data_IF_298629763667
#
_entry.id   IF_298629763667
#
_cell.length_a   1.000
_cell.length_b   1.000
_cell.length_c   1.000
_cell.angle_alpha   90.00
_cell.angle_beta   90.00
_cell.angle_gamma   90.00
#
_symmetry.space_group_name_H-M   'P 1'
#
loop_
_entity.id
_entity.type
_entity.pdbx_description
1 polymer ?
#
# COMPACT_ATOMS: atom_id res chain seq x y z
N UNK A 1 11.11 -50.69 -23.58
CA UNK A 1 12.60 -49.48 -22.67
C UNK A 1 11.68 -48.25 -22.97
N UNK A 2 10.90 -47.61 -21.63
CA UNK A 2 10.37 -46.30 -21.44
C UNK A 2 10.20 -46.02 -19.75
N UNK A 3 11.55 -46.33 -19.04
CA UNK A 3 11.43 -46.03 -17.54
C UNK A 3 12.28 -45.03 -17.44
N UNK A 4 13.56 -44.79 -17.93
CA UNK A 4 14.22 -43.21 -18.09
C UNK A 4 14.79 -42.12 -18.73
N UNK A 5 13.66 -41.72 -19.03
CA UNK A 5 13.32 -40.60 -20.23
C UNK A 5 12.75 -39.50 -18.59
N UNK A 6 12.20 -40.38 -18.04
CA UNK A 6 11.16 -39.05 -16.92
C UNK A 6 11.98 -38.66 -15.49
N UNK A 7 12.91 -39.07 -15.24
CA UNK A 7 13.97 -39.21 -14.61
C UNK A 7 14.94 -37.95 -14.83
N UNK A 8 15.11 -37.96 -15.81
CA UNK A 8 16.14 -36.91 -16.71
C UNK A 8 15.68 -35.76 -16.67
N UNK A 9 14.38 -35.55 -17.08
CA UNK A 9 13.73 -34.29 -17.15
C UNK A 9 13.47 -33.32 -15.63
N UNK A 10 13.18 -34.60 -14.49
CA UNK A 10 12.96 -34.21 -13.39
C UNK A 10 14.78 -33.27 -12.52
N UNK A 11 15.63 -34.20 -12.63
CA UNK A 11 17.02 -34.02 -12.33
C UNK A 11 17.21 -32.83 -13.30
N UNK A 12 17.22 -32.61 -14.48
CA UNK A 12 17.21 -31.45 -14.83
C UNK A 12 16.49 -30.21 -14.76
N UNK A 13 15.24 -30.29 -14.33
CA UNK A 13 14.62 -29.15 -13.76
C UNK A 13 14.84 -28.89 -12.33
N UNK A 14 15.24 -30.10 -11.52
CA UNK A 14 15.77 -29.99 -10.55
C UNK A 14 17.41 -29.20 -10.52
N UNK A 15 17.92 -29.28 -11.02
CA UNK A 15 19.15 -28.88 -11.88
C UNK A 15 19.23 -27.34 -11.96
N UNK A 16 18.20 -27.13 -13.00
CA UNK A 16 18.12 -25.39 -13.19
C UNK A 16 17.13 -24.51 -12.32
N UNK A 17 16.64 -25.62 -11.43
CA UNK A 17 16.13 -24.88 -10.47
C UNK A 17 17.13 -24.68 -9.04
N UNK A 18 17.81 -25.52 -8.94
CA UNK A 18 18.98 -25.41 -8.35
C UNK A 18 20.27 -24.08 -8.12
N UNK A 19 20.35 -24.08 -9.71
CA UNK A 19 21.22 -23.44 -10.13
C UNK A 19 20.46 -21.89 -10.39
N UNK A 20 19.19 -21.51 -10.68
CA UNK A 20 18.66 -20.10 -10.28
C UNK A 20 18.17 -19.79 -8.40
N UNK A 21 17.77 -20.94 -7.42
CA UNK A 21 18.16 -20.64 -6.16
C UNK A 21 19.56 -20.56 -6.00
N UNK A 22 20.67 -20.55 -6.63
CA UNK A 22 21.91 -20.36 -5.82
C UNK A 22 22.34 -19.24 -6.93
N UNK A 23 21.28 -18.83 -7.50
CA UNK A 23 22.04 -17.13 -8.87
C UNK A 23 21.62 -15.99 -7.97
N UNK A 24 22.80 -14.91 -7.84
CA UNK A 24 22.49 -13.32 -7.19
C UNK A 24 21.35 -12.46 -8.06
N UNK A 25 21.44 -13.16 -9.53
CA UNK A 25 20.37 -12.68 -10.10
C UNK A 25 18.80 -12.76 -10.80
N UNK A 26 18.58 -14.20 -10.10
CA UNK A 26 17.11 -14.50 -10.23
C UNK A 26 16.11 -13.54 -9.56
N UNK A 27 15.05 -13.50 -10.61
CA UNK A 27 13.92 -12.78 -10.27
C UNK A 27 13.04 -13.80 -10.46
N UNK A 28 11.77 -13.84 -9.94
CA UNK A 28 10.33 -14.12 -10.69
C UNK A 28 9.91 -13.97 -11.95
N UNK A 29 9.12 -14.76 -12.54
CA UNK A 29 8.77 -14.52 -14.03
C UNK A 29 7.29 -13.83 -13.27
N UNK A 30 6.39 -13.16 -13.97
CA UNK A 30 4.80 -12.56 -13.86
C UNK A 30 4.27 -13.54 -13.41
N UNK A 31 4.02 -14.57 -14.05
CA UNK A 31 3.45 -15.98 -13.70
C UNK A 31 3.46 -16.81 -12.26
N UNK A 32 4.83 -16.54 -12.21
CA UNK A 32 5.52 -17.35 -10.63
C UNK A 32 4.96 -16.13 -9.27
N UNK A 33 4.84 -15.23 -9.93
CA UNK A 33 4.13 -13.74 -8.94
C UNK A 33 2.99 -13.99 -9.00
N UNK A 34 1.81 -14.30 -9.90
CA UNK A 34 0.91 -13.81 -9.68
C UNK A 34 0.39 -15.44 -9.17
N UNK A 35 1.01 -16.51 -9.78
CA UNK A 35 0.79 -17.99 -8.02
C UNK A 35 1.22 -17.82 -7.47
N UNK A 36 2.47 -17.07 -7.02
CA UNK A 36 2.60 -16.66 -5.84
C UNK A 36 1.92 -16.11 -4.67
N UNK A 37 1.48 -14.76 -5.17
CA UNK A 37 0.34 -14.15 -4.83
C UNK A 37 -1.12 -14.80 -3.87
N UNK A 38 -1.77 -16.11 -5.11
CA UNK A 38 -2.72 -16.73 -4.77
C UNK A 38 -2.26 -17.51 -3.39
N UNK A 39 -1.33 -17.69 -4.15
CA UNK A 39 -0.66 -19.24 -2.80
C UNK A 39 -0.63 -18.57 -1.83
N UNK A 40 0.32 -17.53 -1.67
CA UNK A 40 0.68 -16.58 -0.16
C UNK A 40 -0.58 -16.21 0.47
N UNK A 41 -1.16 -15.69 -0.26
CA UNK A 41 -3.13 -15.24 0.27
C UNK A 41 -3.62 -16.35 0.85
N UNK A 42 -3.59 -17.42 0.55
CA UNK A 42 -4.76 -18.59 0.82
C UNK A 42 -4.14 -19.11 2.00
N UNK A 43 -2.64 -19.14 2.08
CA UNK A 43 -2.22 -19.27 3.05
C UNK A 43 -1.74 -18.46 4.70
N UNK A 44 -2.10 -17.63 4.05
CA UNK A 44 -1.90 -16.25 5.56
C UNK A 44 -3.73 -16.10 6.04
N UNK A 45 -4.23 -16.09 5.18
CA UNK A 45 -5.72 -16.06 5.54
C UNK A 45 -6.19 -17.96 6.53
N UNK A 46 -5.55 -18.67 5.89
CA UNK A 46 -5.51 -20.08 6.71
C UNK A 46 -4.62 -20.08 7.83
N UNK A 47 -3.67 -18.75 8.19
CA UNK A 47 -3.00 -19.19 9.20
C UNK A 47 -2.53 -20.08 9.56
N UNK A 48 -1.69 -20.60 8.10
CA UNK A 48 -0.78 -21.31 7.63
C UNK A 48 0.23 -21.04 7.21
N UNK A 49 0.77 -20.18 6.98
CA UNK A 49 2.09 -19.39 6.30
C UNK A 49 3.07 -19.09 7.22
N UNK A 50 3.97 -20.93 7.01
CA UNK A 50 4.89 -20.86 7.63
C UNK A 50 6.08 -21.94 7.22
N UNK A 51 6.99 -22.15 7.93
CA UNK A 51 8.26 -23.17 7.12
C UNK A 51 8.06 -24.15 6.91
N UNK A 52 6.71 -24.82 7.26
CA UNK A 52 6.67 -25.99 7.19
C UNK A 52 5.91 -26.06 5.70
N UNK A 53 5.20 -25.22 5.86
CA UNK A 53 4.32 -24.70 4.31
C UNK A 53 4.95 -24.41 2.99
N UNK A 54 5.52 -23.68 3.48
CA UNK A 54 6.34 -21.84 2.46
C UNK A 54 7.66 -22.69 2.33
N UNK A 55 8.19 -23.15 1.16
CA UNK A 55 9.34 -24.03 0.32
C UNK A 55 10.82 -22.55 0.70
N UNK A 56 11.97 -22.93 0.46
CA UNK A 56 13.04 -21.34 0.43
C UNK A 56 12.38 -20.83 -1.52
N UNK A 57 12.35 -21.65 -2.43
CA UNK A 57 12.10 -20.79 -3.22
C UNK A 57 11.04 -20.04 -2.94
N UNK A 58 9.52 -20.46 -2.17
CA UNK A 58 8.45 -19.91 -2.59
C UNK A 58 8.71 -18.46 -1.20
N UNK A 59 9.29 -18.37 -0.07
CA UNK A 59 10.18 -17.49 0.92
C UNK A 59 10.62 -16.18 -0.27
N UNK A 60 11.53 -16.65 -1.12
CA UNK A 60 12.01 -15.76 -2.46
C UNK A 60 10.98 -15.20 -3.08
N UNK A 61 9.53 -15.84 -3.83
CA UNK A 61 8.77 -15.72 -4.29
C UNK A 61 7.88 -14.31 -3.34
N UNK A 62 7.49 -14.64 -2.17
CA UNK A 62 7.32 -13.97 -1.49
C UNK A 62 7.75 -12.21 -0.68
N UNK A 63 9.36 -12.61 -0.87
CA UNK A 63 10.11 -11.36 -0.78
C UNK A 63 9.64 -10.21 -1.94
N UNK A 64 9.84 -10.87 -3.03
CA UNK A 64 9.65 -10.00 -4.23
C UNK A 64 8.07 -9.49 -4.46
N UNK A 65 6.94 -10.05 -3.96
CA UNK A 65 5.89 -9.97 -3.60
C UNK A 65 5.51 -8.69 -2.63
N UNK A 66 6.39 -8.91 -1.63
CA UNK A 66 6.06 -7.48 -0.40
C UNK A 66 6.67 -6.23 -0.89
N UNK A 67 7.86 -6.47 -2.39
CA UNK A 67 8.17 -5.52 -2.38
C UNK A 67 7.97 -4.78 -4.41
N UNK A 68 7.02 -5.38 -4.87
CA UNK A 68 6.47 -5.12 -5.95
C UNK A 68 6.38 -3.62 -6.58
N UNK A 69 6.79 -3.40 -7.60
CA UNK A 69 6.47 -1.90 -7.67
C UNK A 69 4.91 -1.46 -8.25
N UNK A 70 4.81 -0.89 -8.34
CA UNK A 70 3.04 -0.60 -7.76
C UNK A 70 2.69 -0.57 -9.35
N UNK A 71 2.99 -0.33 -10.28
CA UNK A 71 2.56 -1.24 -11.87
C UNK A 71 2.29 -2.76 -11.92
N UNK A 72 3.05 -3.60 -11.57
CA UNK A 72 2.89 -4.80 -11.06
C UNK A 72 2.02 -5.30 -9.89
N UNK A 73 2.03 -4.11 -8.78
CA UNK A 73 0.76 -4.81 -7.73
C UNK A 73 -0.90 -4.63 -8.06
N UNK A 74 -0.65 -3.12 -9.10
CA UNK A 74 -1.82 -3.54 -9.86
C UNK A 74 -2.57 -4.53 -10.23
N UNK A 75 -1.71 -5.21 -11.26
CA UNK A 75 -2.07 -6.24 -11.84
C UNK A 75 -1.92 -7.46 -11.40
N UNK A 76 -1.51 -7.61 -10.31
CA UNK A 76 -1.49 -9.41 -9.44
C UNK A 76 -2.59 -9.26 -7.91
N UNK A 77 -2.39 -8.28 -7.39
CA UNK A 77 -2.13 -7.83 -5.79
C UNK A 77 -1.74 -7.53 -5.13
N UNK A 78 -1.53 -7.32 -3.82
CA UNK A 78 -0.54 -7.01 -3.17
C UNK A 78 -0.91 -7.47 -1.68
N UNK A 79 0.19 -8.25 -1.07
CA UNK A 79 0.04 -9.32 -0.31
C UNK A 79 -0.10 -8.85 1.22
N UNK A 80 0.78 -7.16 0.75
CA UNK A 80 0.77 -6.41 2.49
C UNK A 80 -0.42 -5.94 2.87
N UNK A 81 -1.33 -6.10 1.66
CA UNK A 81 -2.94 -5.53 1.77
C UNK A 81 -3.33 -6.96 2.69
N UNK A 82 -2.88 -8.18 2.39
CA UNK A 82 -3.85 -9.28 3.07
C UNK A 82 -3.67 -9.09 4.62
N UNK A 83 -5.12 -8.77 5.55
CA UNK A 83 -5.24 -9.08 7.28
C UNK A 83 -3.79 -10.19 7.88
N UNK A 84 -2.83 -9.80 8.31
CA UNK A 84 -2.15 -10.51 9.19
C UNK A 84 -1.14 -11.70 8.28
N UNK A 85 -0.77 -11.22 6.64
CA UNK A 85 -0.22 -11.51 6.50
C UNK A 85 1.44 -11.52 6.81
N UNK A 86 1.92 -9.80 7.18
CA UNK A 86 3.10 -9.40 7.43
C UNK A 86 3.33 -10.32 8.95
N UNK A 87 2.63 -10.85 9.82
CA UNK A 87 3.65 -11.12 11.14
C UNK A 87 3.77 -12.99 10.56
N UNK A 88 3.06 -13.24 9.78
CA UNK A 88 3.03 -14.47 10.10
C UNK A 88 4.20 -14.49 8.84
N UNK A 89 4.72 -13.68 7.94
CA UNK A 89 5.50 -13.87 6.18
C UNK A 89 7.20 -13.47 7.36
N UNK A 90 6.76 -12.65 8.65
CA UNK A 90 8.00 -11.79 8.80
C UNK A 90 8.82 -13.13 9.88
N UNK A 91 8.09 -13.75 10.79
CA UNK A 91 8.40 -15.63 10.92
C UNK A 91 8.85 -16.16 9.95
N UNK A 92 8.77 -16.34 9.05
CA UNK A 92 9.04 -16.84 7.83
C UNK A 92 10.71 -16.49 7.31
N UNK A 93 10.99 -15.67 7.57
CA UNK A 93 12.10 -14.71 6.74
C UNK A 93 13.14 -14.60 8.13
N UNK A 94 12.55 -14.51 9.50
CA UNK A 94 13.29 -14.49 10.18
C UNK A 94 13.86 -16.12 11.20
N UNK A 95 13.37 -17.03 10.78
CA UNK A 95 13.40 -18.33 11.09
C UNK A 95 14.41 -19.37 9.99
N UNK A 96 14.54 -18.27 8.81
CA UNK A 96 15.38 -19.05 7.93
C UNK A 96 16.56 -17.97 7.41
N UNK A 97 16.35 -17.02 7.63
CA UNK A 97 17.39 -16.00 7.23
C UNK A 97 17.89 -15.73 6.32
N UNK A 98 16.98 -16.07 4.91
CA UNK A 98 17.98 -16.06 3.27
C UNK A 98 18.53 -15.14 3.01
N UNK A 99 19.54 -14.76 2.57
CA UNK A 99 20.41 -13.57 2.53
C UNK A 99 19.38 -13.24 1.35
N UNK A 100 19.40 -14.07 -0.23
CA UNK A 100 18.53 -13.27 -0.90
C UNK A 100 17.05 -13.01 -1.24
N UNK A 101 16.54 -13.09 0.22
CA UNK A 101 15.43 -12.63 0.39
C UNK A 101 15.75 -11.56 1.28
N UNK A 102 16.48 -10.90 1.85
CA UNK A 102 17.14 -10.03 2.35
C UNK A 102 17.33 -8.72 1.74
N UNK A 103 18.19 -8.98 0.57
CA UNK A 103 18.64 -8.46 -0.96
C UNK A 103 17.64 -8.04 -1.54
N UNK A 104 16.71 -8.88 -1.63
CA UNK A 104 15.72 -8.56 -2.86
C UNK A 104 14.52 -7.64 -1.66
N UNK A 105 14.27 -7.62 -0.11
CA UNK A 105 13.97 -6.55 0.32
C UNK A 105 14.08 -5.45 0.82
N UNK A 106 15.55 -5.49 0.69
CA UNK A 106 16.13 -4.27 0.93
C UNK A 106 16.55 -3.79 -0.46
N UNK A 107 16.47 -3.99 -1.64
CA UNK A 107 16.82 -3.20 -2.75
C UNK A 107 15.42 -3.02 -3.31
N UNK A 108 14.55 -3.31 -2.79
CA UNK A 108 13.52 -2.88 -3.38
C UNK A 108 12.43 -2.40 -2.11
N UNK A 109 13.33 -1.90 -1.33
CA UNK A 109 12.17 -1.53 0.32
C UNK A 109 11.23 -0.12 -0.19
N UNK A 110 11.85 1.03 -0.75
CA UNK A 110 11.33 2.11 -1.36
C UNK A 110 9.76 2.08 -2.22
N UNK A 111 9.61 0.56 -2.51
CA UNK A 111 8.33 0.20 -3.16
C UNK A 111 7.14 0.60 -2.00
N UNK A 112 7.32 0.03 -0.70
CA UNK A 112 6.75 -0.01 0.60
C UNK A 112 6.00 1.50 0.30
N UNK A 113 6.49 2.59 0.24
CA UNK A 113 6.17 4.36 0.45
C UNK A 113 5.15 3.96 -0.29
N UNK A 114 4.73 3.85 -1.42
CA UNK A 114 3.65 3.67 -2.46
C UNK A 114 3.14 2.69 -2.24
N UNK A 115 2.61 1.94 -1.11
CA UNK A 115 1.70 0.76 -0.94
C UNK A 115 0.73 1.28 0.43
N UNK A 116 -0.44 0.57 0.02
CA UNK A 116 -1.32 0.38 0.91
C UNK A 116 -0.85 -1.18 1.62
N UNK A 117 -0.87 -0.59 3.12
CA UNK A 117 -0.39 -2.17 3.98
C UNK A 117 -1.20 -2.30 5.01
N UNK A 118 -1.62 -3.01 5.07
CA UNK A 118 -2.46 -4.09 6.48
C UNK A 118 -1.60 -3.71 7.86
N UNK A 119 -0.25 -4.04 7.78
CA UNK A 119 0.91 -2.91 8.90
C UNK A 119 1.21 -1.77 8.42
N UNK A 120 1.74 -1.01 9.80
CA UNK A 120 2.03 0.02 9.69
C UNK A 120 3.56 0.10 8.99
N UNK A 121 3.86 0.76 7.82
CA UNK A 121 5.12 1.29 7.38
C UNK A 121 6.14 1.02 8.13
N UNK A 122 6.43 2.16 9.99
CA UNK A 122 7.61 1.72 10.31
C UNK A 122 7.78 0.50 10.83
N UNK A 123 6.80 0.37 11.04
CA UNK A 123 6.68 -1.28 11.70
C UNK A 123 7.46 -2.51 10.68
N UNK A 124 6.72 -2.56 9.84
CA UNK A 124 7.42 -2.73 8.49
C UNK A 124 8.70 -2.69 8.03
N UNK A 125 9.25 -1.85 7.87
CA UNK A 125 10.51 -1.35 7.35
C UNK A 125 11.32 -1.71 8.40
N UNK A 126 11.03 -1.04 9.98
CA UNK A 126 12.51 -1.90 10.66
C UNK A 126 12.49 -3.04 11.02
N UNK A 127 11.29 -3.87 10.91
CA UNK A 127 11.22 -5.32 11.08
C UNK A 127 12.61 -5.65 9.71
N UNK A 128 11.95 -5.57 8.42
CA UNK A 128 13.06 -5.56 7.15
C UNK A 128 14.14 -5.08 7.16
N UNK A 129 14.93 -4.03 7.68
CA UNK A 129 15.97 -3.74 8.21
C UNK A 129 16.81 -4.43 9.60
N UNK A 130 16.08 -4.90 10.31
CA UNK A 130 15.99 -6.22 11.33
C UNK A 130 16.96 -6.97 10.98
N UNK A 131 15.92 -7.77 9.93
CA UNK A 131 16.12 -8.68 9.45
C UNK A 131 17.48 -8.83 8.50
N UNK A 132 17.64 -7.15 7.76
CA UNK A 132 19.02 -7.77 6.63
C UNK A 132 20.55 -7.44 8.01
N UNK A 133 19.94 -6.77 8.70
CA UNK A 133 21.58 -6.79 9.65
C UNK A 133 21.66 -8.02 10.35
N UNK A 134 20.62 -8.96 10.52
CA UNK A 134 21.26 -10.34 11.38
C UNK A 134 21.35 -11.63 10.54
N UNK A 135 21.64 -10.55 9.22
CA UNK A 135 22.65 -11.45 7.73
C UNK A 135 24.16 -12.43 8.67
N UNK A 136 24.60 -13.23 8.98
CA UNK A 136 25.26 -14.16 8.59
C UNK A 136 26.59 -13.86 7.38
N UNK A 137 27.23 -12.73 8.04
CA UNK A 137 28.44 -12.79 6.71
C UNK A 137 29.45 -13.90 6.26
N UNK A 138 29.10 -15.11 7.05
CA UNK A 138 30.00 -16.38 6.14
C UNK A 138 30.23 -17.05 5.33
N UNK A 139 29.50 -16.09 4.67
CA UNK A 139 29.50 -16.37 2.96
C UNK A 139 29.74 -15.41 2.23
N UNK A 140 30.55 -15.71 0.65
CA UNK A 140 30.65 -14.67 0.15
C UNK A 140 29.67 -13.91 -0.51
N UNK A 141 28.08 -14.54 -0.55
CA UNK A 141 27.51 -14.26 -1.08
C UNK A 141 26.37 -12.85 -0.14
N UNK A 142 26.72 -12.87 1.66
CA UNK A 142 26.26 -12.25 2.28
C UNK A 142 27.11 -11.22 2.47
N UNK A 143 28.66 -11.89 2.29
CA UNK A 143 29.46 -10.31 1.95
C UNK A 143 29.05 -9.64 1.18
N UNK A 144 29.02 -10.00 -0.02
CA UNK A 144 28.59 -9.02 -1.07
C UNK A 144 27.12 -8.07 -0.76
N UNK A 145 26.13 -9.10 -0.61
CA UNK A 145 25.05 -8.26 0.14
C UNK A 145 25.66 -7.00 1.44
N UNK A 146 25.97 -7.27 2.08
CA UNK A 146 26.67 -6.00 3.21
C UNK A 146 27.45 -5.16 2.61
N UNK A 147 28.19 -5.67 1.13
CA UNK A 147 28.62 -4.22 0.76
C UNK A 147 28.66 -3.57 -0.41
N UNK A 148 27.05 -4.04 -1.11
CA UNK A 148 26.33 -3.50 -1.88
C UNK A 148 25.26 -2.59 -1.14
N UNK A 149 24.69 -2.68 0.03
CA UNK A 149 23.53 -2.34 0.83
C UNK A 149 24.34 -1.37 2.05
N UNK A 150 25.85 -1.49 2.21
CA UNK A 150 26.32 -0.72 3.28
C UNK A 150 25.71 0.57 3.73
N UNK A 151 25.48 1.38 2.12
CA UNK A 151 25.07 3.02 2.85
C UNK A 151 23.63 2.67 3.97
N UNK A 152 23.14 1.40 3.29
CA UNK A 152 21.97 1.61 4.10
C UNK A 152 22.13 1.04 5.45
N UNK A 153 22.94 0.06 5.77
CA UNK A 153 23.09 -0.79 6.63
C UNK A 153 24.25 0.14 7.96
N UNK A 154 24.87 1.01 7.53
CA UNK A 154 25.37 2.12 8.46
C UNK A 154 24.58 2.72 8.77
N UNK A 155 22.83 3.20 8.43
CA UNK A 155 22.31 3.80 8.91
C UNK A 155 22.06 3.32 10.48
N UNK A 156 21.33 4.10 10.94
CA UNK A 156 20.39 4.03 12.46
C UNK A 156 19.10 3.45 11.87
N UNK A 157 18.14 2.12 12.56
CA UNK A 157 17.08 2.32 11.89
C UNK A 157 16.32 3.47 12.11
N UNK A 158 16.19 4.17 13.06
CA UNK A 158 14.85 5.51 13.06
C UNK A 158 15.58 6.57 12.10
N UNK A 159 16.85 6.87 11.51
CA UNK A 159 16.92 7.29 9.83
C UNK A 159 16.38 6.60 8.89
N UNK A 160 16.56 5.20 8.69
CA UNK A 160 15.82 4.29 7.52
C UNK A 160 14.46 4.52 7.47
N UNK A 161 13.43 4.60 8.76
CA UNK A 161 12.21 4.23 8.89
C UNK A 161 11.52 5.48 8.50
N UNK A 162 12.72 6.61 8.98
CA UNK A 162 12.11 8.41 8.60
C UNK A 162 12.16 8.43 6.89
N UNK A 163 13.33 8.06 6.64
CA UNK A 163 13.49 8.10 4.98
C UNK A 163 12.08 7.33 4.35
N UNK A 164 11.54 6.71 4.57
CA UNK A 164 10.78 5.66 3.97
C UNK A 164 9.26 6.36 4.12
N UNK A 165 9.32 6.85 5.60
CA UNK A 165 8.17 7.82 6.13
C UNK A 165 7.87 9.17 5.48
N UNK A 166 9.09 10.02 4.99
CA UNK A 166 9.43 10.93 3.95
C UNK A 166 8.86 10.65 2.59
N UNK A 167 9.38 9.04 2.54
CA UNK A 167 8.90 9.51 0.53
C UNK A 167 7.54 8.90 0.50
N UNK A 168 6.44 8.32 1.68
CA UNK A 168 5.58 7.94 1.56
C UNK A 168 4.76 9.29 1.83
N UNK A 169 5.13 10.33 2.88
CA UNK A 169 4.29 11.61 2.61
C UNK A 169 4.06 12.09 1.68
N UNK A 170 5.42 12.52 0.90
CA UNK A 170 5.24 12.93 -0.50
C UNK A 170 4.55 12.28 -1.29
N UNK A 171 4.46 10.94 -1.42
CA UNK A 171 3.80 10.50 -2.23
C UNK A 171 2.07 10.74 -2.22
N UNK A 172 1.92 10.56 -0.90
CA UNK A 172 0.65 10.98 -0.81
C UNK A 172 0.12 12.18 -0.96
N UNK A 173 1.25 13.18 -1.08
CA UNK A 173 1.03 14.84 -1.28
C UNK A 173 0.44 14.84 -2.78
N UNK A 174 1.47 14.07 -3.63
CA UNK A 174 1.43 14.46 -4.97
C UNK A 174 0.18 13.57 -5.42
N UNK A 175 -0.37 12.15 -4.40
CA UNK A 175 -1.60 11.89 -5.21
C UNK A 175 -2.49 13.51 -4.90
N UNK A 176 -2.73 13.93 -3.12
CA UNK A 176 -3.78 14.58 -3.04
C UNK A 176 -3.59 15.81 -4.13
N UNK A 177 -2.25 16.42 -4.59
CA UNK A 177 -2.34 17.35 -5.12
C UNK A 177 -2.85 17.47 -6.76
N UNK A 178 -2.72 16.04 -7.25
CA UNK A 178 -3.13 15.06 -8.47
C UNK A 178 -4.89 15.68 -8.40
N UNK A 179 -5.14 15.08 -7.43
CA UNK A 179 -6.55 15.12 -7.53
C UNK A 179 -7.25 16.71 -7.03
N UNK A 180 -6.64 17.49 -6.14
CA UNK A 180 -7.42 18.66 -5.99
C UNK A 180 -7.09 19.38 -7.15
N UNK A 181 -5.81 19.30 -7.95
CA UNK A 181 -6.03 20.27 -9.16
C UNK A 181 -6.55 19.34 -10.76
N UNK A 182 -7.30 18.52 -10.65
CA UNK A 182 -8.65 17.94 -11.38
C UNK A 182 -9.45 18.86 -12.06
N UNK A 183 -9.09 18.42 -13.56
CA UNK A 183 -9.25 19.65 -14.57
C UNK A 183 -10.75 19.59 -14.42
N UNK A 184 -11.51 21.22 -14.82
CA UNK A 184 -12.82 21.47 -14.59
C UNK A 184 -14.07 20.61 -15.06
N UNK A 185 -13.31 19.71 -15.79
CA UNK A 185 -14.32 19.07 -16.73
C UNK A 185 -14.97 17.70 -15.60
N UNK A 186 -13.75 17.54 -14.22
CA UNK A 186 -14.55 16.52 -13.55
C UNK A 186 -15.24 17.46 -12.26
N UNK A 187 -15.23 18.49 -12.55
CA UNK A 187 -15.19 19.60 -11.41
C UNK A 187 -16.60 20.23 -11.32
N UNK A 188 -17.61 20.27 -11.08
CA UNK A 188 -18.74 20.81 -10.89
C UNK A 188 -19.26 21.65 -9.54
N UNK A 189 -18.72 20.91 -8.49
CA UNK A 189 -19.16 21.35 -7.38
C UNK A 189 -17.74 22.94 -6.63
N UNK A 190 -18.42 24.19 -6.54
CA UNK A 190 -18.18 25.15 -6.50
C UNK A 190 -17.64 25.05 -4.89
N UNK A 191 -17.75 23.89 -3.75
CA UNK A 191 -16.99 23.47 -2.64
C UNK A 191 -16.11 22.67 -2.77
N UNK A 192 -15.52 22.31 -3.85
CA UNK A 192 -14.48 21.39 -4.45
C UNK A 192 -13.03 22.28 -3.83
N UNK A 193 -12.98 22.82 -4.08
CA UNK A 193 -11.63 23.71 -3.51
C UNK A 193 -11.07 24.04 -2.10
N UNK A 194 -12.67 24.18 -1.58
CA UNK A 194 -12.22 24.78 0.23
C UNK A 194 -12.11 23.66 0.70
N UNK A 195 -12.75 22.08 0.95
CA UNK A 195 -12.64 20.70 0.90
C UNK A 195 -11.44 20.68 0.89
N UNK A 196 -10.55 20.50 -0.30
CA UNK A 196 -9.56 19.82 -0.21
C UNK A 196 -8.33 20.73 0.64
N UNK A 197 -9.13 22.47 0.66
CA UNK A 197 -7.84 23.56 1.18
C UNK A 197 -8.22 22.71 3.52
N UNK A 198 -9.19 22.26 3.58
CA UNK A 198 -9.26 21.67 4.88
C UNK A 198 -8.71 20.30 4.98
N UNK A 199 -8.86 19.71 3.95
CA UNK A 199 -7.99 18.20 4.10
C UNK A 199 -6.80 18.38 3.80
N UNK A 200 -6.54 19.30 3.12
CA UNK A 200 -5.16 19.46 3.10
C UNK A 200 -3.71 20.01 4.41
N UNK A 201 -4.63 19.81 5.19
CA UNK A 201 -3.67 20.22 6.73
C UNK A 201 -3.54 19.48 7.14
N UNK A 202 -4.16 17.79 7.00
CA UNK A 202 -3.87 16.43 7.80
C UNK A 202 -3.05 15.75 7.04
N UNK A 203 -3.23 15.95 5.70
CA UNK A 203 -1.88 15.49 4.62
C UNK A 203 -1.17 16.17 5.40
N UNK A 204 -0.27 17.29 4.85
CA UNK A 204 0.96 18.16 5.44
C UNK A 204 1.17 18.03 7.19
N UNK A 205 0.29 17.04 7.74
CA UNK A 205 0.62 16.86 9.20
C UNK A 205 1.13 15.81 9.33
N UNK A 206 1.40 14.64 7.93
CA UNK A 206 1.24 13.08 7.98
C UNK A 206 0.21 12.47 8.67
N UNK A 207 -0.83 13.21 8.46
CA UNK A 207 -2.21 12.33 9.56
C UNK A 207 -2.86 11.44 8.42
N UNK A 208 -2.72 11.26 6.86
CA UNK A 208 -2.97 10.48 6.03
C UNK A 208 -2.23 9.29 5.89
N UNK A 209 -2.74 8.13 6.20
CA UNK A 209 -1.82 6.71 6.03
C UNK A 209 -2.42 6.66 4.47
N UNK A 210 -3.20 6.65 3.70
CA UNK A 210 -3.62 5.96 2.47
C UNK A 210 -4.43 6.80 1.89
N UNK A 211 -4.67 7.23 0.32
CA UNK A 211 -5.40 8.13 -0.82
C UNK A 211 -5.38 7.33 -1.60
N UNK A 212 -6.98 6.90 -1.84
CA UNK A 212 -7.23 6.16 -3.00
C UNK A 212 -8.51 6.75 -3.90
N UNK A 213 -8.53 6.82 -5.12
CA UNK A 213 -9.54 8.00 -6.01
C UNK A 213 -10.32 6.57 -6.74
N UNK A 214 -11.59 6.76 -6.53
CA UNK A 214 -12.74 5.74 -7.12
C UNK A 214 -13.80 6.31 -8.27
N UNK A 215 -13.89 6.17 -9.08
CA UNK A 215 -14.38 6.66 -10.32
C UNK A 215 -15.28 5.57 -11.25
N UNK A 216 -16.55 5.74 -12.24
CA UNK A 216 -17.20 4.84 -13.18
C UNK A 216 -16.07 4.10 -14.25
N UNK A 217 -16.20 3.06 -14.97
CA UNK A 217 -15.49 2.77 -15.73
C UNK A 217 -15.51 3.38 -16.95
N UNK A 218 -16.64 4.28 -17.30
CA UNK A 218 -16.36 5.54 -18.19
C UNK A 218 -15.10 6.77 -18.21
N UNK A 219 -15.26 6.93 -17.04
CA UNK A 219 -14.60 8.34 -16.58
C UNK A 219 -13.14 7.89 -16.26
N UNK A 220 -13.09 6.52 -16.14
CA UNK A 220 -12.05 5.71 -15.80
C UNK A 220 -11.34 6.26 -16.82
N UNK A 221 -11.52 5.91 -18.28
CA UNK A 221 -11.02 6.00 -19.21
C UNK A 221 -10.37 7.45 -19.89
N UNK A 222 -10.90 8.32 -19.22
CA UNK A 222 -10.68 9.71 -19.28
C UNK A 222 -9.57 10.12 -18.18
N UNK A 223 -9.69 9.60 -16.83
CA UNK A 223 -9.04 10.33 -15.58
C UNK A 223 -7.75 9.33 -15.87
N UNK A 224 -7.44 8.20 -16.36
CA UNK A 224 -6.28 7.49 -15.96
C UNK A 224 -5.32 7.90 -17.02
N UNK A 225 -5.21 9.51 -17.86
CA UNK A 225 -4.37 10.13 -18.43
C UNK A 225 -3.71 10.59 -17.32
N UNK A 226 -4.54 11.10 -16.29
CA UNK A 226 -3.96 12.40 -15.20
C UNK A 226 -3.44 11.59 -13.88
N UNK A 227 -4.27 10.79 -13.69
CA UNK A 227 -4.10 10.09 -12.48
C UNK A 227 -4.54 8.07 -12.84
N UNK A 228 -3.27 7.53 -13.35
CA UNK A 228 -3.21 6.19 -13.69
C UNK A 228 -3.67 5.31 -12.57
N UNK A 229 -3.64 5.32 -11.06
CA UNK A 229 -3.56 5.07 -10.48
C UNK A 229 -5.06 4.77 -9.80
N UNK A 230 -5.86 5.34 -10.21
CA UNK A 230 -6.95 5.60 -10.28
C UNK A 230 -8.23 3.76 -9.89
N UNK A 231 -9.31 3.63 -9.03
CA UNK A 231 -9.65 2.41 -8.93
C UNK A 231 -11.05 2.71 -9.76
N UNK A 232 -11.83 1.41 -10.52
CA UNK A 232 -13.37 1.48 -10.79
C UNK A 232 -14.16 0.84 -10.26
N UNK A 233 -14.78 1.65 -9.70
CA UNK A 233 -16.55 1.27 -9.21
C UNK A 233 -17.47 1.27 -9.81
N UNK A 234 -17.86 0.11 -10.53
CA UNK A 234 -18.97 -0.10 -11.46
C UNK A 234 -20.11 1.35 -11.28
N UNK A 235 -20.66 1.33 -9.88
CA UNK A 235 -21.86 1.76 -9.46
C UNK A 235 -21.59 2.93 -9.27
N UNK A 236 -20.53 3.40 -9.46
CA UNK A 236 -20.35 5.15 -9.30
C UNK A 236 -21.01 5.81 -10.62
N UNK A 237 -21.63 6.80 -10.26
CA UNK A 237 -22.29 7.54 -11.55
C UNK A 237 -21.40 8.56 -12.67
N UNK A 238 -20.81 8.64 -13.70
CA UNK A 238 -20.05 9.11 -14.88
C UNK A 238 -19.64 10.27 -14.77
N UNK A 239 -18.83 10.58 -14.78
CA UNK A 239 -18.26 12.15 -14.41
C UNK A 239 -18.30 12.35 -12.51
N UNK A 240 -18.73 11.30 -11.53
CA UNK A 240 -18.14 11.18 -10.44
C UNK A 240 -17.02 11.08 -9.62
N UNK A 241 -16.43 11.47 -8.99
CA UNK A 241 -14.61 11.20 -8.91
C UNK A 241 -14.61 11.07 -7.35
N UNK A 242 -14.51 9.99 -6.54
CA UNK A 242 -14.34 10.18 -5.20
C UNK A 242 -12.83 10.16 -5.02
N UNK A 243 -12.32 10.95 -3.68
CA UNK A 243 -11.41 10.50 -2.76
C UNK A 243 -11.86 9.91 -1.60
N UNK A 244 -10.81 8.79 -1.47
CA UNK A 244 -11.54 7.91 -0.15
C UNK A 244 -9.92 8.20 0.11
N UNK A 245 -9.74 8.88 2.12
CA UNK A 245 -8.62 8.94 2.60
C UNK A 245 -8.61 8.36 3.91
N UNK A 246 -7.62 7.43 4.09
CA UNK A 246 -7.44 6.85 5.84
C UNK A 246 -6.56 7.85 6.12
N UNK A 247 -7.19 8.67 7.47
CA UNK A 247 -6.86 9.72 8.20
C UNK A 247 -7.06 9.02 10.00
N UNK A 248 -5.57 8.42 10.29
CA UNK A 248 -5.56 8.15 11.59
C UNK A 248 -6.83 6.70 11.66
N UNK A 249 -7.22 6.87 12.96
CA UNK A 249 -8.49 5.37 12.62
C UNK A 249 -10.09 5.94 11.36
N UNK A 250 -10.00 6.62 11.33
CA UNK A 250 -11.05 7.33 10.56
C UNK A 250 -10.91 7.36 9.15
N UNK A 251 -11.92 6.96 8.31
CA UNK A 251 -11.84 7.19 6.72
C UNK A 251 -12.81 8.59 6.46
N UNK A 252 -12.22 9.22 5.50
CA UNK A 252 -12.98 10.42 5.15
C UNK A 252 -13.07 10.24 3.31
N UNK A 253 -14.47 10.48 3.11
CA UNK A 253 -14.69 9.87 1.49
C UNK A 253 -15.64 11.04 1.06
N UNK A 254 -14.86 11.94 0.10
CA UNK A 254 -16.49 12.95 -0.61
C UNK A 254 -15.69 12.80 -1.98
N UNK A 255 -16.23 13.33 -3.28
CA UNK A 255 -16.24 13.53 -4.90
C UNK A 255 -16.02 15.06 -5.07
N UNK A 256 -15.66 15.03 -6.50
CA UNK A 256 -15.88 16.31 -7.14
C UNK A 256 -17.19 16.50 -7.93
N UNK A 257 -17.98 15.91 -7.35
CA UNK A 257 -19.39 16.49 -6.91
C UNK A 257 -20.62 17.13 -5.87
N UNK A 258 -19.30 16.86 -4.94
CA UNK A 258 -19.77 16.94 -3.50
C UNK A 258 -20.16 18.55 -3.06
N UNK A 259 -21.49 18.09 -3.07
CA UNK A 259 -22.25 18.98 -1.60
C UNK A 259 -22.04 18.02 0.05
N UNK A 260 -21.54 17.15 -0.04
CA UNK A 260 -21.45 16.17 1.34
C UNK A 260 -19.94 15.89 0.98
N UNK A 261 -19.17 15.49 2.10
CA UNK A 261 -18.47 14.58 3.03
C UNK A 261 -18.84 13.56 3.93
N UNK A 262 -18.36 12.49 4.09
CA UNK A 262 -18.95 10.99 4.78
C UNK A 262 -17.26 11.01 5.56
N UNK A 263 -18.01 10.72 6.72
CA UNK A 263 -16.63 10.56 7.63
C UNK A 263 -16.71 9.58 8.74
N UNK A 264 -15.98 7.97 8.84
CA UNK A 264 -16.36 6.74 9.73
C UNK A 264 -15.43 6.89 10.39
N UNK A 265 -15.23 6.49 11.77
CA UNK A 265 -14.27 5.70 12.46
C UNK A 265 -14.36 4.33 12.26
N UNK A 266 -13.06 3.80 11.89
CA UNK A 266 -13.18 2.58 11.84
C UNK A 266 -13.10 1.77 13.03
N UNK A 267 -13.69 0.61 12.93
CA UNK A 267 -13.85 -0.66 14.48
C UNK A 267 -15.04 -0.36 15.44
N UNK A 268 -15.36 1.04 15.57
CA UNK A 268 -16.98 1.34 15.91
C UNK A 268 -17.70 1.60 15.11
N UNK A 269 -17.82 2.13 14.34
CA UNK A 269 -19.13 2.41 13.17
C UNK A 269 -19.25 1.54 11.67
N UNK A 270 -17.61 1.17 11.18
CA UNK A 270 -17.61 0.83 10.37
C UNK A 270 -16.36 -0.15 10.19
N UNK A 271 -16.17 -1.65 10.07
CA UNK A 271 -15.28 -1.93 10.25
C UNK A 271 -14.10 -2.39 9.52
N UNK A 272 -14.60 -2.12 8.29
CA UNK A 272 -13.02 -1.43 7.33
C UNK A 272 -13.12 -0.07 5.98
N UNK A 273 -12.01 -0.17 5.37
CA UNK A 273 -12.15 1.08 4.66
C UNK A 273 -13.19 0.54 3.20
N UNK A 274 -13.09 -1.34 3.01
CA UNK A 274 -13.52 -1.58 1.99
C UNK A 274 -15.32 -1.26 1.76
N UNK A 275 -15.75 -1.81 3.52
CA UNK A 275 -16.78 -0.97 3.72
C UNK A 275 -17.45 -0.10 3.20
N UNK A 276 -16.83 1.37 3.58
CA UNK A 276 -16.77 2.30 3.19
C UNK A 276 -16.85 2.90 1.48
N UNK A 277 -15.51 2.05 1.00
CA UNK A 277 -16.34 1.91 -0.49
C UNK A 277 -16.82 1.66 -1.31
N UNK A 278 -17.49 0.14 -0.54
CA UNK A 278 -19.30 -0.31 -0.72
C UNK A 278 -19.78 -0.06 -0.72
N UNK A 279 -19.90 1.49 0.00
CA UNK A 279 -21.16 2.05 0.33
C UNK A 279 -21.17 3.65 -0.40
N UNK A 280 -19.94 3.96 -1.20
CA UNK A 280 -19.81 5.21 -1.81
C UNK A 280 -20.90 5.52 -2.61
N UNK A 281 -21.43 4.47 -3.63
CA UNK A 281 -22.45 4.91 -4.08
C UNK A 281 -23.99 5.27 -4.06
N UNK A 282 -23.81 4.74 -2.75
CA UNK A 282 -25.35 4.88 -1.42
C UNK A 282 -24.71 5.85 -0.69
N UNK A 283 -23.79 6.27 -0.50
CA UNK A 283 -23.49 7.27 0.91
C UNK A 283 -24.34 8.76 0.54
N UNK A 284 -25.14 8.79 -0.09
CA UNK A 284 -25.92 10.15 -0.66
C UNK A 284 -26.77 11.16 0.12
N UNK A 285 -27.17 10.49 1.63
CA UNK A 285 -28.55 10.84 2.05
C UNK A 285 -28.87 10.84 3.50
N UNK A 286 -27.57 9.44 4.38
CA UNK A 286 -27.94 9.20 5.66
C UNK A 286 -26.92 10.21 6.82
N UNK A 287 -26.13 9.67 6.38
CA UNK A 287 -24.70 10.25 7.42
C UNK A 287 -23.47 11.46 6.71
N UNK A 288 -23.87 12.34 5.41
CA UNK A 288 -22.65 12.98 4.85
C UNK A 288 -22.82 14.18 5.98
N UNK A 289 -21.78 14.74 6.26
CA UNK A 289 -21.58 16.25 6.63
C UNK A 289 -21.64 17.11 5.77
N UNK A 290 -23.02 18.07 5.50
CA UNK A 290 -22.91 18.66 3.88
C UNK A 290 -22.10 19.91 4.07
N UNK A 291 -20.92 20.44 3.03
CA UNK A 291 -20.09 21.20 2.80
C UNK A 291 -20.82 22.38 2.04
N UNK A 292 -21.59 23.30 3.15
CA UNK A 292 -21.61 24.34 2.65
C UNK A 292 -21.39 25.59 2.98
N UNK A 293 -21.19 26.79 2.35
CA UNK A 293 -20.19 28.12 2.24
C UNK A 293 -19.98 28.42 3.55
N UNK A 294 -21.32 27.86 5.02
CA UNK A 294 -21.09 28.93 6.27
C UNK A 294 -19.99 28.27 7.01
N UNK A 295 -19.43 27.62 7.04
CA UNK A 295 -18.16 26.99 7.86
C UNK A 295 -18.61 25.95 8.88
N UNK A 296 -19.84 25.47 8.89
CA UNK A 296 -19.81 24.62 10.28
C UNK A 296 -19.93 23.34 9.98
N UNK A 297 -19.53 22.47 8.35
CA UNK A 297 -18.69 20.90 8.52
C UNK A 297 -17.70 21.18 9.02
N UNK A 298 -16.76 22.05 8.53
CA UNK A 298 -15.17 22.04 9.13
C UNK A 298 -14.98 21.87 10.87
N UNK A 299 -16.07 22.50 11.03
CA UNK A 299 -15.84 22.01 12.83
C UNK A 299 -16.73 20.69 13.25
N UNK A 300 -17.71 20.31 12.59
CA UNK A 300 -18.04 18.94 12.50
C UNK A 300 -16.96 17.77 12.07
N UNK A 301 -16.44 18.30 10.86
CA UNK A 301 -15.16 17.29 10.67
C UNK A 301 -14.33 16.74 11.24
N UNK A 302 -13.90 18.23 11.82
CA UNK A 302 -12.45 18.58 12.72
C UNK A 302 -12.70 17.76 14.06
N UNK A 303 -14.07 17.66 14.56
CA UNK A 303 -14.72 17.31 15.99
C UNK A 303 -14.23 15.29 15.43
N UNK A 304 -14.91 14.98 14.75
CA UNK A 304 -15.26 13.56 14.46
C UNK A 304 -13.40 13.19 14.15
N UNK A 305 -12.99 14.22 13.41
CA UNK A 305 -11.35 13.36 13.13
C UNK A 305 -10.28 14.04 14.50
N UNK A 306 -10.73 14.64 15.71
CA UNK A 306 -9.89 14.52 16.83
C UNK A 306 -9.93 13.88 17.46
N UNK A 307 -10.98 12.50 17.57
CA UNK A 307 -10.86 11.42 18.36
C UNK A 307 -9.43 10.45 17.71
N UNK A 308 -9.79 10.86 16.09
CA UNK A 308 -8.32 9.49 15.42
C UNK A 308 -7.47 10.20 15.43
N UNK A 309 -7.31 11.37 15.47
CA UNK A 309 -5.73 12.11 14.93
C UNK A 309 -5.17 12.94 16.16
N UNK A 310 -5.95 13.10 17.32
CA UNK A 310 -5.77 14.14 18.24
C UNK A 310 -5.39 15.30 17.95
N UNK A 311 -5.90 15.89 16.04
CA UNK A 311 -5.21 17.01 15.64
C UNK A 311 -6.70 17.73 15.68
N UNK A 312 -6.73 18.75 14.91
CA UNK A 312 -7.95 19.62 14.96
C UNK A 312 -7.11 21.25 14.46
N UNK A 313 -7.26 21.03 12.90
CA UNK A 313 -6.48 22.38 11.99
C UNK A 313 -7.30 23.80 12.49
N UNK A 314 -6.43 24.42 12.65
CA UNK A 314 -7.24 25.98 13.11
C UNK A 314 -7.48 26.55 11.37
N UNK A 315 -8.60 27.48 11.38
CA UNK A 315 -9.24 28.34 10.58
C UNK A 315 -7.87 28.98 9.29
N UNK A 316 -6.56 29.04 10.29
CA UNK A 316 -5.46 29.98 9.47
C UNK A 316 -4.77 28.35 7.94
N UNK A 317 -5.09 27.62 8.96
CA UNK A 317 -4.39 26.42 8.18
C UNK A 317 -4.85 25.99 7.02
N UNK A 318 -5.92 26.21 6.59
CA UNK A 318 -6.97 25.98 5.37
C UNK A 318 -7.66 27.39 4.78
N UNK A 319 -7.76 28.42 5.51
CA UNK A 319 -8.26 29.36 4.72
C UNK A 319 -7.46 30.18 4.06
N UNK A 320 -7.31 30.05 2.71
CA UNK A 320 -6.23 31.34 1.87
C UNK A 320 -7.24 32.33 1.85
N UNK A 321 -5.75 33.38 2.21
CA UNK A 321 -6.01 34.62 1.87
C UNK A 321 -5.85 35.05 0.81
#
# INVERSE_FOLDING_TARGET
MTKFRVASSLSNASRQIGSKLISQTWSPTDDELRIGFKHTERLALQKKLNTKNVSLYGQRVMAHLCVLEPSKRAAMGNVLEVEGFWPQAHTVFKSRNDVISCDVLLTNVDNLSQSKLSTKLPELASDIFNLSLDVKLGTNRAKSFALNHRETLDQDIDSFVGDLEAKQLTWIEEKFETFSGLAEEFVDSPNFHWVNHFFRAYVKQGLVSNIDVYCSSETFLKLRQYMPQNEVLPEISDNDVYLVMQVGNAVVAYSTQAEECFIAELGSKVASVEEVVSQLPKLKYNLGIHLSKTGLWQYRASYMLKNATKFAPKRADYMVK
#
